data_IF_599111684990
#
_entry.id   IF_599111684990
#
_cell.length_a   1.000
_cell.length_b   1.000
_cell.length_c   1.000
_cell.angle_alpha   90.00
_cell.angle_beta   90.00
_cell.angle_gamma   90.00
#
_symmetry.space_group_name_H-M   'P 1'
#
loop_
_entity.id
_entity.type
_entity.pdbx_description
1 polymer ?
#
# COMPACT_ATOMS: atom_id res chain seq x y z
N UNK A 1 -15.73 3.96 -1.94
CA UNK A 1 -14.74 2.50 -2.18
C UNK A 1 -16.11 1.44 -2.68
N UNK A 2 -15.74 0.70 -3.39
CA UNK A 2 -16.41 -0.60 -3.53
C UNK A 2 -15.62 -2.13 -3.29
N UNK A 3 -16.07 -2.64 -2.50
CA UNK A 3 -15.31 -4.29 -2.25
C UNK A 3 -16.57 -5.29 -2.50
N UNK A 4 -15.79 -6.18 -3.06
CA UNK A 4 -16.50 -7.61 -3.09
C UNK A 4 -15.66 -8.47 -2.59
N UNK A 5 -17.05 -9.29 -1.17
CA UNK A 5 -16.07 -10.07 -0.21
C UNK A 5 -16.77 -11.54 -0.68
N UNK A 6 -15.82 -12.19 -0.41
CA UNK A 6 -16.30 -13.72 -1.22
C UNK A 6 -15.85 -14.26 0.37
N UNK A 7 -17.24 -14.99 0.51
CA UNK A 7 -16.96 -15.81 1.79
C UNK A 7 -15.88 -17.01 1.95
N UNK A 8 -15.27 -17.43 1.96
CA UNK A 8 -14.41 -18.60 1.18
C UNK A 8 -14.11 -19.69 2.42
N UNK A 9 -14.93 -19.38 3.73
CA UNK A 9 -14.81 -20.12 4.63
C UNK A 9 -15.96 -21.05 5.01
N UNK A 10 -16.15 -22.35 5.41
CA UNK A 10 -17.03 -23.09 5.91
C UNK A 10 -18.40 -23.21 6.67
N UNK A 11 -17.78 -21.39 7.39
CA UNK A 11 -19.09 -20.81 8.58
C UNK A 11 -20.31 -19.97 7.43
N UNK A 12 -21.12 -19.63 7.86
CA UNK A 12 -21.94 -19.01 7.80
C UNK A 12 -21.90 -17.33 8.10
N UNK A 13 -21.34 -16.31 7.79
CA UNK A 13 -21.33 -15.11 8.62
C UNK A 13 -22.37 -13.96 8.68
N UNK A 14 -22.24 -13.32 10.15
CA UNK A 14 -23.78 -12.91 10.09
C UNK A 14 -23.09 -11.46 10.48
N UNK A 15 -22.08 -11.00 10.15
CA UNK A 15 -21.52 -9.63 10.22
C UNK A 15 -19.95 -9.47 9.55
N UNK A 16 -19.79 -8.30 9.12
CA UNK A 16 -18.13 -7.86 8.63
C UNK A 16 -17.60 -6.95 9.81
N UNK A 17 -16.36 -7.20 9.84
CA UNK A 17 -15.76 -6.66 10.58
C UNK A 17 -14.64 -5.90 9.58
N UNK A 18 -14.60 -4.74 9.79
CA UNK A 18 -14.16 -3.76 8.75
C UNK A 18 -13.11 -2.67 9.77
N UNK A 19 -11.79 -2.62 9.41
CA UNK A 19 -10.55 -1.93 9.68
C UNK A 19 -10.49 -0.08 9.54
N UNK A 20 -10.71 0.73 10.43
CA UNK A 20 -10.60 1.72 10.29
C UNK A 20 -9.12 2.21 11.04
N UNK A 21 -7.90 1.83 9.88
CA UNK A 21 -6.58 1.97 10.38
C UNK A 21 -6.39 3.35 11.19
N UNK A 22 -6.78 4.31 10.53
CA UNK A 22 -6.69 5.88 10.46
C UNK A 22 -8.03 6.48 12.29
N UNK A 23 -8.19 5.67 12.50
CA UNK A 23 -9.08 5.85 13.87
C UNK A 23 -7.61 5.66 14.87
N UNK A 24 -6.65 5.24 14.65
CA UNK A 24 -5.92 5.23 15.50
C UNK A 24 -5.38 6.45 15.63
N UNK A 25 -5.86 7.83 14.59
CA UNK A 25 -5.44 8.94 15.00
C UNK A 25 -6.83 9.47 16.10
N UNK A 26 -7.67 8.36 16.04
CA UNK A 26 -9.10 8.87 16.65
C UNK A 26 -8.62 9.64 18.01
N UNK A 27 -9.12 10.53 19.01
CA UNK A 27 -9.34 10.92 20.03
C UNK A 27 -10.06 9.79 21.30
N UNK A 28 -8.68 9.37 21.96
CA UNK A 28 -9.55 8.65 22.76
C UNK A 28 -9.22 6.85 22.99
N UNK A 29 -9.22 7.01 21.55
CA UNK A 29 -8.33 5.54 21.22
C UNK A 29 -7.02 4.93 21.34
N UNK A 30 -7.01 4.09 21.95
CA UNK A 30 -5.34 3.36 22.49
C UNK A 30 -4.71 3.37 21.44
N UNK A 31 -3.58 3.49 21.61
CA UNK A 31 -2.01 3.22 20.63
C UNK A 31 -0.41 2.74 21.25
N UNK A 32 0.06 2.04 21.05
CA UNK A 32 1.26 1.79 21.41
C UNK A 32 2.15 3.13 21.16
N UNK A 33 2.49 3.74 20.52
CA UNK A 33 3.02 4.92 20.56
C UNK A 33 2.44 6.22 20.90
N UNK A 34 3.09 7.58 21.03
CA UNK A 34 2.70 8.87 21.40
C UNK A 34 2.28 9.17 19.68
N UNK A 35 1.68 10.48 19.68
CA UNK A 35 1.71 10.66 18.19
C UNK A 35 1.50 12.41 18.30
N UNK A 36 2.14 13.13 17.39
CA UNK A 36 1.65 14.44 17.81
C UNK A 36 0.46 15.06 17.67
N UNK A 37 0.22 16.04 18.65
CA UNK A 37 -1.43 16.60 19.64
C UNK A 37 -2.06 17.12 17.93
N UNK A 38 -1.32 17.27 16.78
CA UNK A 38 -1.99 18.22 15.68
C UNK A 38 -2.22 17.04 14.59
N UNK A 39 -2.06 15.84 14.72
CA UNK A 39 -2.43 13.99 14.20
C UNK A 39 -3.93 14.12 14.97
N UNK A 40 -4.05 14.58 16.30
CA UNK A 40 -5.47 13.87 16.83
C UNK A 40 -6.43 14.62 15.94
N UNK A 41 -7.12 13.54 15.34
CA UNK A 41 -8.39 13.48 14.30
C UNK A 41 -10.08 13.29 15.57
N UNK A 42 -11.29 13.68 14.75
CA UNK A 42 -12.39 12.59 15.12
C UNK A 42 -12.02 11.05 14.86
N UNK A 43 -11.18 10.98 13.38
CA UNK A 43 -11.31 9.82 13.38
C UNK A 43 -11.50 9.40 11.75
N UNK A 44 -12.45 7.96 11.26
CA UNK A 44 -12.72 8.22 9.58
C UNK A 44 -14.12 8.53 9.94
N UNK A 45 -14.29 9.37 9.16
CA UNK A 45 -16.05 10.00 8.72
C UNK A 45 -16.91 8.69 7.81
N UNK A 46 -18.11 8.42 8.26
CA UNK A 46 -18.67 7.56 7.15
C UNK A 46 -19.50 7.92 7.26
N UNK A 47 -19.73 8.72 5.36
CA UNK A 47 -21.17 9.03 5.22
C UNK A 47 -22.52 8.33 4.85
N UNK A 48 -21.08 6.84 4.04
CA UNK A 48 -22.93 6.10 3.61
C UNK A 48 -21.96 5.10 3.55
N UNK A 49 -22.47 3.79 4.17
CA UNK A 49 -22.69 2.00 4.16
C UNK A 49 -23.68 1.76 3.41
N UNK A 50 -23.11 0.82 2.47
CA UNK A 50 -24.09 -0.27 1.61
C UNK A 50 -23.86 -1.77 1.71
N UNK A 51 -24.64 -2.44 2.05
CA UNK A 51 -24.14 -4.09 1.86
C UNK A 51 -25.33 -4.24 0.62
N UNK A 52 -24.67 -4.68 -1.26
CA UNK A 52 -25.56 -5.05 -1.91
C UNK A 52 -26.68 -4.61 -1.54
N UNK A 53 -26.10 -3.09 -1.81
CA UNK A 53 -27.68 -1.91 -1.93
C UNK A 53 -28.23 -1.34 -0.92
N UNK A 54 -28.05 -2.25 0.38
CA UNK A 54 -29.32 -2.07 1.48
C UNK A 54 -28.59 -1.10 2.20
N UNK A 55 -28.73 0.04 2.66
CA UNK A 55 -28.28 0.86 3.46
C UNK A 55 -27.90 0.07 5.39
N UNK A 56 -27.06 0.51 5.19
CA UNK A 56 -26.46 0.08 6.71
C UNK A 56 -26.38 1.47 8.15
N UNK A 57 -27.55 1.19 8.96
CA UNK A 57 -27.28 2.47 9.58
C UNK A 57 -26.13 2.75 11.02
N UNK A 58 -25.77 3.05 11.12
CA UNK A 58 -24.58 3.77 12.03
C UNK A 58 -25.51 3.60 13.46
N UNK A 59 -24.22 2.92 14.51
CA UNK A 59 -24.81 3.42 15.95
C UNK A 59 -25.63 2.41 16.46
N UNK A 60 -26.24 1.46 15.70
CA UNK A 60 -27.35 0.51 15.70
C UNK A 60 -26.94 -1.22 16.07
N UNK A 61 -27.13 -1.70 17.55
CA UNK A 61 -26.90 -3.11 17.02
C UNK A 61 -27.32 -3.86 16.22
N UNK A 62 -28.42 -3.67 14.92
CA UNK A 62 -28.43 -4.20 14.17
C UNK A 62 -28.15 -3.80 12.58
N UNK A 63 -27.19 -3.00 12.86
CA UNK A 63 -26.80 -1.98 11.75
C UNK A 63 -25.23 -2.13 12.10
N UNK A 64 -24.69 -0.66 12.09
CA UNK A 64 -23.13 -1.12 12.36
C UNK A 64 -22.54 -0.17 13.51
N UNK A 65 -21.65 -0.01 13.84
CA UNK A 65 -20.79 0.32 15.14
C UNK A 65 -19.68 0.16 15.17
N UNK A 66 -18.82 1.42 15.66
CA UNK A 66 -17.22 1.35 16.02
C UNK A 66 -16.81 1.41 17.04
N UNK A 67 -15.66 0.53 17.00
CA UNK A 67 -15.31 0.23 18.65
C UNK A 67 -13.66 -0.11 18.16
N UNK A 68 -13.10 0.95 18.68
CA UNK A 68 -11.68 1.45 18.79
C UNK A 68 -11.16 1.31 17.08
N UNK A 69 -10.51 0.60 16.11
CA UNK A 69 -10.38 0.62 14.75
C UNK A 69 -11.10 0.07 14.60
N UNK A 70 -12.30 -0.30 14.34
CA UNK A 70 -13.00 -1.55 13.92
C UNK A 70 -14.44 -1.00 13.81
N UNK A 71 -15.06 -1.05 12.75
CA UNK A 71 -16.35 -1.22 12.51
C UNK A 71 -17.07 -2.71 11.96
N UNK A 72 -17.71 -2.80 13.04
CA UNK A 72 -18.55 -4.17 13.16
C UNK A 72 -19.94 -4.18 11.94
N UNK A 73 -20.42 -4.58 11.35
CA UNK A 73 -21.35 -4.73 10.87
C UNK A 73 -22.24 -5.71 10.67
N UNK A 74 -23.81 -5.83 11.40
CA UNK A 74 -24.72 -6.65 11.12
C UNK A 74 -25.02 -6.73 10.12
N UNK A 75 -24.99 -8.25 9.11
CA UNK A 75 -25.22 -7.84 7.44
C UNK A 75 -26.78 -7.80 7.92
N UNK A 76 -27.40 -7.57 6.92
CA UNK A 76 -28.98 -8.03 6.77
C UNK A 76 -29.22 -9.37 6.25
N UNK A 77 -28.62 -10.10 5.88
CA UNK A 77 -28.60 -11.33 5.56
C UNK A 77 -27.78 -12.27 5.82
N UNK A 78 -27.38 -13.37 6.36
CA UNK A 78 -26.04 -14.25 6.45
C UNK A 78 -25.55 -14.45 4.97
N UNK A 79 -24.11 -14.22 5.42
CA UNK A 79 -23.59 -14.70 4.22
C UNK A 79 -23.18 -16.07 3.90
N UNK A 80 -23.66 -16.63 3.25
CA UNK A 80 -23.14 -18.49 3.48
C UNK A 80 -21.95 -19.01 2.45
N UNK A 81 -21.71 -20.27 2.75
CA UNK A 81 -20.21 -20.49 2.72
C UNK A 81 -20.33 -20.38 0.68
N UNK A 82 -19.16 -20.23 0.03
CA UNK A 82 -18.99 -19.84 -1.03
C UNK A 82 -19.53 -18.70 -2.10
N UNK A 83 -20.88 -18.24 -1.28
CA UNK A 83 -20.99 -16.80 -2.01
C UNK A 83 -20.54 -15.71 -1.28
N UNK A 84 -20.70 -14.48 -2.44
CA UNK A 84 -20.25 -13.26 -1.93
C UNK A 84 -21.18 -11.75 -1.77
N UNK A 85 -20.79 -10.68 -1.07
CA UNK A 85 -21.06 -10.07 -1.15
C UNK A 85 -20.57 -8.74 -1.38
N UNK A 86 -21.64 -7.64 -2.01
CA UNK A 86 -20.73 -6.05 -1.99
C UNK A 86 -20.83 -5.18 -1.43
N UNK A 87 -19.81 -4.35 -0.48
CA UNK A 87 -19.97 -3.58 0.30
C UNK A 87 -19.73 -2.01 -0.57
N UNK A 88 -20.65 -1.44 0.04
CA UNK A 88 -20.13 0.25 -0.57
C UNK A 88 -19.57 1.37 0.69
N UNK A 89 -18.53 1.64 0.57
CA UNK A 89 -18.27 2.99 1.59
C UNK A 89 -18.16 3.93 0.84
N UNK A 90 -19.16 5.05 1.51
CA UNK A 90 -17.89 6.55 1.11
C UNK A 90 -17.37 7.28 2.36
N UNK A 91 -16.62 7.72 2.26
CA UNK A 91 -15.64 7.87 3.32
C UNK A 91 -14.29 8.77 3.41
N UNK A 92 -14.44 9.66 4.15
CA UNK A 92 -13.70 10.51 4.48
C UNK A 92 -12.30 10.30 5.30
N UNK A 93 -11.18 11.03 5.63
CA UNK A 93 -10.12 10.72 7.13
C UNK A 93 -9.01 12.15 6.19
N UNK A 94 -8.35 12.87 7.23
CA UNK A 94 -7.16 13.25 7.60
C UNK A 94 -6.35 12.58 6.91
N UNK A 95 -5.28 13.16 6.34
CA UNK A 95 -3.67 12.45 6.56
C UNK A 95 -3.45 13.31 7.42
N UNK A 96 -2.26 12.37 8.58
CA UNK A 96 -1.50 13.10 9.49
C UNK A 96 -0.19 13.52 9.07
N UNK A 97 0.64 14.32 10.01
CA UNK A 97 1.98 15.02 9.60
C UNK A 97 2.48 13.96 10.07
N UNK A 98 2.68 13.12 10.93
CA UNK A 98 3.51 12.17 10.75
C UNK A 98 3.91 11.19 9.94
N UNK A 99 4.84 11.08 10.03
CA UNK A 99 5.56 9.28 9.70
C UNK A 99 5.52 7.93 9.81
N UNK A 100 5.03 8.08 11.12
CA UNK A 100 4.56 6.97 11.91
C UNK A 100 3.85 5.70 10.34
N UNK A 101 4.38 5.16 9.97
CA UNK A 101 3.86 4.20 8.78
C UNK A 101 2.58 4.35 7.84
N UNK A 102 2.46 6.05 7.86
CA UNK A 102 1.57 6.96 6.72
C UNK A 102 1.78 7.99 6.98
N UNK A 103 2.10 8.89 6.20
CA UNK A 103 1.57 10.88 6.34
C UNK A 103 2.95 11.79 5.52
N UNK A 104 2.97 12.75 6.06
CA UNK A 104 3.84 13.80 5.37
C UNK A 104 5.35 13.49 5.83
N UNK A 105 6.55 13.77 4.77
CA UNK A 105 7.52 13.87 5.04
C UNK A 105 8.15 15.29 5.21
N UNK A 106 7.47 16.41 3.42
CA UNK A 106 7.25 17.59 3.52
C UNK A 106 5.93 18.47 3.12
N UNK A 107 6.19 18.94 2.92
CA UNK A 107 4.62 19.75 2.28
C UNK A 107 4.30 19.64 0.52
N UNK A 108 5.09 18.80 0.56
CA UNK A 108 4.64 18.13 -1.07
C UNK A 108 4.93 17.16 -1.44
N UNK A 109 5.66 16.11 0.01
CA UNK A 109 5.69 14.79 -0.19
C UNK A 109 5.28 13.92 0.83
N UNK A 110 4.67 12.67 0.47
CA UNK A 110 3.74 11.74 1.14
C UNK A 110 3.88 10.26 1.12
N UNK A 111 3.95 9.79 1.91
CA UNK A 111 3.55 8.17 2.07
C UNK A 111 2.00 8.14 2.48
N UNK A 112 1.23 7.70 1.71
CA UNK A 112 -0.19 6.80 2.08
C UNK A 112 -0.42 5.18 2.21
N UNK A 113 -0.63 5.12 3.21
CA UNK A 113 -0.73 3.04 3.41
C UNK A 113 -2.00 3.43 4.79
N UNK A 114 -2.70 2.47 4.79
CA UNK A 114 -3.62 2.51 5.57
C UNK A 114 -4.92 2.65 5.38
N UNK A 115 -4.98 3.23 4.20
CA UNK A 115 -5.89 4.73 3.92
C UNK A 115 -7.19 4.21 3.93
N UNK A 116 -7.47 3.07 3.80
CA UNK A 116 -9.32 2.79 2.92
C UNK A 116 -9.88 1.86 4.47
N UNK A 117 -10.83 1.82 4.41
CA UNK A 117 -11.57 1.06 4.98
C UNK A 117 -11.74 -0.06 4.41
N UNK A 118 -10.63 -1.46 5.48
CA UNK A 118 -9.85 -2.99 5.06
C UNK A 118 -11.10 -4.15 5.34
N UNK A 119 -11.11 -4.32 4.67
CA UNK A 119 -12.54 -5.95 5.38
C UNK A 119 -11.07 -6.99 6.29
N UNK A 120 -11.47 -6.93 7.51
CA UNK A 120 -10.50 -7.97 8.16
C UNK A 120 -10.51 -9.78 7.97
N UNK A 121 -9.63 -9.62 8.17
CA UNK A 121 -9.16 -11.18 8.28
C UNK A 121 -10.61 -12.09 9.24
N UNK A 122 -11.23 -13.31 8.00
CA UNK A 122 -11.76 -14.15 9.14
C UNK A 122 -10.83 -15.38 8.71
N UNK A 123 -10.76 -16.06 9.84
CA UNK A 123 -10.17 -17.10 9.88
C UNK A 123 -10.80 -18.33 10.48
N UNK A 124 -9.83 -19.63 10.47
CA UNK A 124 -10.43 -21.21 11.04
C UNK A 124 -10.22 -20.81 12.74
N UNK A 125 -8.88 -20.32 13.09
CA UNK A 125 -8.71 -19.95 14.72
C UNK A 125 -9.34 -19.07 15.82
N UNK A 126 -9.27 -17.80 14.78
CA UNK A 126 -9.52 -16.71 15.55
C UNK A 126 -10.85 -15.96 15.31
N UNK A 127 -11.76 -16.58 14.21
CA UNK A 127 -13.01 -16.05 13.20
C UNK A 127 -12.29 -14.81 12.67
N UNK A 128 -13.11 -14.11 12.70
CA UNK A 128 -12.83 -12.52 12.57
C UNK A 128 -11.72 -11.92 13.18
N UNK A 129 -11.02 -11.28 12.77
CA UNK A 129 -9.49 -10.11 13.07
C UNK A 129 -9.98 -9.52 13.78
N UNK A 130 -10.17 -9.15 15.10
CA UNK A 130 -10.73 -8.23 16.22
C UNK A 130 -9.51 -7.69 16.76
N UNK A 131 -8.45 -7.43 16.44
CA UNK A 131 -7.41 -7.13 17.34
C UNK A 131 -7.43 -5.51 16.64
N UNK A 132 -7.49 -4.30 17.67
CA UNK A 132 -7.44 -3.05 17.32
C UNK A 132 -5.76 -2.82 16.98
N UNK A 133 -5.56 -1.66 16.07
CA UNK A 133 -4.64 -1.38 15.18
C UNK A 133 -3.72 -0.21 16.58
N UNK A 134 -3.10 -0.35 16.64
CA UNK A 134 -1.97 0.67 17.62
C UNK A 134 -0.64 1.08 17.31
N UNK A 135 -0.43 1.04 15.25
CA UNK A 135 0.57 0.95 15.22
C UNK A 135 1.71 0.04 14.95
N UNK A 136 2.17 -0.34 16.15
CA UNK A 136 3.14 -1.44 16.23
C UNK A 136 3.10 -2.62 15.34
N UNK A 137 2.08 -3.45 15.30
CA UNK A 137 1.76 -4.44 14.31
C UNK A 137 0.94 -3.73 13.46
N UNK A 138 1.39 -4.89 11.79
CA UNK A 138 1.56 -4.04 10.92
C UNK A 138 0.39 -5.25 9.86
N UNK A 139 0.69 -6.00 9.58
CA UNK A 139 -0.23 -6.67 8.56
C UNK A 139 -0.75 -7.65 9.52
N UNK A 140 -2.17 -7.90 8.75
CA UNK A 140 -2.75 -9.43 8.72
C UNK A 140 -3.95 -9.52 7.89
N UNK A 141 -3.72 -9.68 6.29
CA UNK A 141 -4.71 -8.81 5.57
C UNK A 141 -5.28 -10.55 4.42
N UNK A 142 -6.74 -10.04 4.15
CA UNK A 142 -7.06 -10.67 2.75
C UNK A 142 -6.05 -10.64 1.64
N UNK A 143 -5.89 -11.39 0.20
CA UNK A 143 -5.70 -11.11 -0.72
C UNK A 143 -6.87 -10.66 -1.22
N UNK A 144 -6.80 -9.67 -2.09
CA UNK A 144 -7.54 -8.57 -2.96
C UNK A 144 -6.90 -8.45 -4.29
N UNK A 145 -7.82 -7.86 -5.08
CA UNK A 145 -7.71 -7.27 -6.43
C UNK A 145 -7.82 -5.80 -6.74
N UNK A 146 -6.85 -4.89 -6.88
CA UNK A 146 -7.20 -3.30 -6.72
C UNK A 146 -7.47 -2.99 -7.80
N UNK A 147 -8.41 -2.21 -8.13
CA UNK A 147 -8.31 -1.66 -9.16
C UNK A 147 -8.46 0.17 -8.51
N UNK A 148 -7.64 1.16 -8.18
CA UNK A 148 -7.66 2.26 -8.18
C UNK A 148 -7.01 3.37 -8.40
N UNK A 149 -7.68 4.55 -8.56
CA UNK A 149 -8.00 5.66 -9.02
C UNK A 149 -7.18 6.80 -7.87
N UNK A 150 -5.93 7.15 -8.03
CA UNK A 150 -5.79 8.30 -7.37
C UNK A 150 -5.99 8.94 -8.20
N UNK A 151 -6.75 10.39 -7.69
CA UNK A 151 -6.77 11.87 -8.10
C UNK A 151 -5.40 12.96 -7.36
N UNK A 152 -4.86 13.52 -7.70
CA UNK A 152 -4.20 14.30 -7.00
C UNK A 152 -3.62 15.52 -7.79
N UNK A 153 -3.06 16.51 -6.83
CA UNK A 153 -2.92 17.85 -7.92
C UNK A 153 -1.95 17.99 -8.90
N UNK A 154 -2.26 18.36 -9.99
CA UNK A 154 -1.05 18.46 -11.09
C UNK A 154 0.63 18.50 -10.97
N UNK A 155 0.77 18.83 -10.02
CA UNK A 155 2.00 19.11 -9.59
C UNK A 155 2.45 18.06 -8.81
N UNK A 156 2.10 17.07 -8.79
CA UNK A 156 2.50 15.76 -8.19
C UNK A 156 2.63 14.41 -9.11
N UNK A 157 3.92 13.64 -8.87
CA UNK A 157 4.06 12.38 -9.53
C UNK A 157 3.27 11.53 -8.67
N UNK A 158 2.70 10.21 -9.08
CA UNK A 158 2.28 9.48 -8.10
C UNK A 158 3.07 7.83 -8.10
N UNK A 159 3.60 7.30 -7.45
CA UNK A 159 3.87 6.14 -7.37
C UNK A 159 3.35 4.90 -6.37
N UNK A 160 3.11 3.66 -6.42
CA UNK A 160 1.89 2.65 -5.71
C UNK A 160 1.90 0.98 -5.88
N UNK A 161 1.43 0.48 -5.20
CA UNK A 161 1.35 -0.69 -5.27
C UNK A 161 0.95 -0.57 -6.75
N UNK A 162 0.81 -1.64 -7.66
CA UNK A 162 0.34 -2.43 -8.80
C UNK A 162 1.19 -1.67 -10.11
N UNK A 163 0.47 -1.59 -10.90
CA UNK A 163 1.11 -1.79 -12.24
C UNK A 163 0.18 -0.33 -12.81
N UNK A 164 0.89 0.41 -12.85
CA UNK A 164 0.19 1.91 -13.95
C UNK A 164 -0.23 1.67 -15.21
N UNK A 165 -1.67 1.78 -15.30
CA UNK A 165 -2.60 1.65 -16.28
C UNK A 165 -2.59 3.02 -17.43
N UNK A 166 -2.23 3.68 -16.59
CA UNK A 166 -2.81 5.08 -17.88
C UNK A 166 -1.32 6.13 -18.01
N UNK A 167 -0.19 5.51 -17.84
CA UNK A 167 1.47 6.36 -18.28
C UNK A 167 1.40 7.31 -19.50
N UNK A 168 0.37 6.65 -20.32
CA UNK A 168 0.43 7.87 -21.53
C UNK A 168 -0.07 8.66 -21.33
N UNK A 169 -1.42 9.04 -20.35
CA UNK A 169 -2.41 10.24 -20.19
C UNK A 169 -1.40 10.73 -18.68
N UNK A 170 -0.34 10.25 -17.85
CA UNK A 170 -0.11 11.26 -17.06
C UNK A 170 1.51 11.87 -17.04
N UNK A 171 2.23 10.77 -18.43
CA UNK A 171 3.38 11.36 -18.51
C UNK A 171 3.55 12.28 -19.77
N UNK A 172 4.20 13.43 -20.04
CA UNK A 172 4.65 13.70 -21.35
C UNK A 172 5.57 12.78 -22.12
N UNK A 173 5.63 13.41 -23.63
CA UNK A 173 6.29 12.25 -24.34
C UNK A 173 7.77 12.24 -24.09
N UNK A 174 8.56 12.69 -23.75
CA UNK A 174 9.58 12.51 -23.25
C UNK A 174 10.08 11.39 -21.80
N UNK A 175 9.02 11.96 -21.37
CA UNK A 175 8.89 11.05 -19.70
C UNK A 175 8.43 9.75 -20.52
N UNK A 176 7.84 9.84 -21.23
CA UNK A 176 7.10 8.35 -21.26
C UNK A 176 7.97 7.16 -22.25
N UNK A 177 8.53 8.20 -23.23
CA UNK A 177 9.81 7.42 -23.89
C UNK A 177 10.64 6.55 -22.99
N UNK A 178 11.16 7.37 -21.88
CA UNK A 178 11.94 6.73 -20.97
C UNK A 178 11.32 5.28 -19.95
N UNK A 179 9.99 5.99 -19.65
CA UNK A 179 9.43 4.95 -18.77
C UNK A 179 9.33 3.18 -20.13
N UNK A 180 8.66 3.37 -21.34
CA UNK A 180 9.07 2.03 -21.83
C UNK A 180 10.09 1.58 -22.28
N UNK A 181 11.34 2.90 -22.33
CA UNK A 181 12.71 2.27 -22.48
C UNK A 181 12.70 1.16 -20.74
N UNK A 182 12.42 2.01 -20.07
CA UNK A 182 12.50 1.12 -18.97
C UNK A 182 12.21 -0.13 -18.60
N UNK A 183 11.17 -0.54 -19.35
CA UNK A 183 10.27 -1.78 -19.17
C UNK A 183 10.57 -2.90 -19.65
N UNK A 184 12.00 -2.12 -20.88
CA UNK A 184 12.37 -4.00 -21.76
C UNK A 184 14.17 -3.57 -21.32
N UNK A 185 14.49 -2.71 -20.22
CA UNK A 185 16.10 -2.34 -20.25
C UNK A 185 16.65 -3.18 -18.76
N UNK A 186 17.41 -4.37 -18.54
CA UNK A 186 17.87 -4.47 -17.13
C UNK A 186 19.10 -3.19 -16.86
N UNK A 187 19.28 -2.57 -17.72
CA UNK A 187 20.45 -1.22 -17.45
C UNK A 187 19.60 -0.27 -16.79
N UNK A 188 19.04 0.31 -15.64
CA UNK A 188 18.02 1.74 -14.68
C UNK A 188 18.31 2.59 -15.92
N UNK A 189 16.74 2.74 -15.87
CA UNK A 189 17.00 4.16 -17.04
C UNK A 189 16.39 5.66 -15.71
N UNK A 190 16.49 6.58 -16.07
CA UNK A 190 16.25 7.53 -15.45
C UNK A 190 14.90 8.02 -16.27
N UNK A 191 13.31 7.84 -15.55
CA UNK A 191 12.76 8.15 -15.88
C UNK A 191 11.99 10.07 -15.99
N UNK A 192 12.73 10.12 -14.46
CA UNK A 192 12.33 11.68 -14.09
C UNK A 192 13.97 12.03 -13.31
N UNK A 193 14.82 12.46 -14.28
CA UNK A 193 15.70 13.17 -13.29
C UNK A 193 15.45 14.62 -12.80
N UNK A 194 16.51 14.90 -11.99
CA UNK A 194 17.01 16.48 -11.67
C UNK A 194 16.82 17.65 -12.77
N UNK A 195 17.30 17.31 -14.20
CA UNK A 195 17.18 18.46 -15.25
C UNK A 195 15.49 18.08 -15.99
N UNK A 196 14.91 16.74 -15.98
CA UNK A 196 13.49 16.61 -16.38
C UNK A 196 12.73 17.15 -15.10
N UNK A 197 12.92 17.30 -14.26
CA UNK A 197 11.90 18.33 -13.12
C UNK A 197 12.18 19.67 -13.31
N UNK A 198 12.68 20.45 -13.55
CA UNK A 198 13.20 21.36 -13.89
C UNK A 198 12.51 21.96 -15.90
N UNK A 199 12.68 21.26 -16.53
CA UNK A 199 11.85 20.94 -17.93
C UNK A 199 10.46 20.58 -18.30
N UNK A 200 10.05 19.95 -17.13
CA UNK A 200 8.61 19.30 -17.43
C UNK A 200 8.67 17.50 -17.83
N UNK A 201 7.63 17.06 -17.01
CA UNK A 201 7.51 15.61 -17.24
C UNK A 201 6.79 14.89 -17.48
N UNK A 202 5.37 15.86 -16.90
CA UNK A 202 3.95 15.00 -16.76
C UNK A 202 3.26 15.91 -17.33
N UNK A 203 1.98 15.37 -17.99
CA UNK A 203 0.55 15.92 -18.28
C UNK A 203 -0.20 16.22 -17.30
N UNK A 204 -0.72 17.76 -17.02
CA UNK A 204 -1.64 18.04 -16.37
C UNK A 204 -3.54 17.25 -16.38
N UNK A 205 -3.42 16.05 -15.61
CA UNK A 205 -4.44 15.10 -15.52
C UNK A 205 -4.68 15.00 -14.39
N UNK A 206 -3.56 15.02 -13.11
CA UNK A 206 -3.61 14.32 -11.82
C UNK A 206 -4.34 12.91 -11.53
N UNK A 207 -4.51 12.42 -12.72
CA UNK A 207 -4.84 10.81 -12.39
C UNK A 207 -4.34 10.12 -12.90
N UNK A 208 -4.09 9.09 -11.70
CA UNK A 208 -3.18 7.88 -11.75
C UNK A 208 -4.17 6.72 -11.69
N UNK A 209 -3.94 6.01 -12.04
CA UNK A 209 -4.05 4.45 -12.18
C UNK A 209 -3.55 2.82 -12.09
N UNK A 210 -3.74 2.61 -10.82
CA UNK A 210 -3.00 1.38 -10.45
C UNK A 210 -3.82 0.05 -10.54
N UNK A 211 -3.36 -1.03 -11.05
CA UNK A 211 -4.16 -2.39 -10.98
C UNK A 211 -3.00 -3.10 -10.05
N UNK A 212 -3.66 -3.91 -9.32
CA UNK A 212 -2.99 -5.32 -8.70
C UNK A 212 -3.83 -6.18 -8.55
N UNK A 213 -3.35 -7.17 -8.74
CA UNK A 213 -3.83 -8.98 -8.70
C UNK A 213 -3.03 -9.65 -7.09
N UNK A 214 -4.30 -10.31 -7.04
CA UNK A 214 -3.36 -11.15 -5.22
C UNK A 214 -2.97 -10.53 -4.55
N UNK A 215 -2.39 -9.37 -4.03
CA UNK A 215 -2.23 -8.43 -3.01
C UNK A 215 -2.43 -8.55 -1.94
N UNK A 216 -1.92 -8.11 -0.74
CA UNK A 216 -2.46 -8.30 0.31
C UNK A 216 -3.06 -6.96 1.23
N UNK A 217 -1.97 -5.79 0.00
CA UNK A 217 -2.55 -4.68 0.48
C UNK A 217 -2.50 -3.47 -0.31
N UNK A 218 -2.60 -1.83 -0.22
CA UNK A 218 -2.33 -0.98 -1.51
C UNK A 218 -1.58 0.13 -0.89
N UNK A 219 -0.77 0.88 -1.05
CA UNK A 219 0.15 1.56 -0.42
C UNK A 219 0.54 2.54 -1.91
N UNK A 220 0.50 4.08 -1.72
CA UNK A 220 1.00 5.15 -2.68
C UNK A 220 1.92 5.89 -1.69
N UNK A 221 2.84 6.43 -2.94
CA UNK A 221 3.52 7.76 -2.83
C UNK A 221 3.10 8.75 -3.13
N UNK A 222 3.26 10.14 -3.41
CA UNK A 222 3.53 11.32 -3.85
C UNK A 222 4.64 12.44 -3.73
N UNK A 223 5.15 12.84 -4.98
CA UNK A 223 5.67 13.90 -4.66
C UNK A 223 6.04 14.87 -5.81
N UNK A 224 6.10 16.04 -5.70
CA UNK A 224 6.75 17.05 -7.28
C UNK A 224 8.03 16.99 -7.24
N UNK A 225 8.69 17.08 -6.76
CA UNK A 225 10.42 16.92 -6.54
C UNK A 225 11.16 15.82 -6.68
N UNK A 226 10.86 14.74 -6.85
CA UNK A 226 11.36 12.95 -6.90
C UNK A 226 11.66 12.97 -7.80
N UNK A 227 13.04 12.64 -8.29
CA UNK A 227 13.38 11.43 -9.39
C UNK A 227 12.86 10.25 -9.41
N UNK A 228 12.81 9.36 -10.57
CA UNK A 228 12.28 8.48 -10.62
C UNK A 228 13.08 7.40 -11.68
N UNK A 229 13.54 6.54 -11.50
CA UNK A 229 14.74 5.43 -12.12
C UNK A 229 14.00 4.03 -11.85
N UNK A 230 13.82 2.98 -13.12
CA UNK A 230 13.73 2.01 -13.44
C UNK A 230 14.39 1.29 -14.50
N UNK A 231 14.29 0.09 -14.18
CA UNK A 231 14.65 -1.36 -15.08
C UNK A 231 13.67 -2.30 -14.39
N UNK A 232 13.98 -3.26 -15.86
CA UNK A 232 13.98 -4.77 -15.57
C UNK A 232 14.77 -5.73 -14.95
N UNK A 233 14.02 -6.91 -13.83
CA UNK A 233 14.86 -7.35 -13.69
C UNK A 233 13.67 -9.03 -14.45
N UNK A 234 15.11 -10.35 -14.92
CA UNK A 234 14.23 -11.18 -15.45
C UNK A 234 14.14 -12.43 -13.92
N UNK A 235 12.83 -12.54 -13.51
CA UNK A 235 12.36 -13.68 -12.63
C UNK A 235 11.41 -15.12 -13.10
N UNK A 236 12.12 -16.51 -13.11
CA UNK A 236 11.20 -17.20 -14.14
C UNK A 236 10.77 -17.20 -15.08
N UNK A 237 11.12 -16.20 -15.84
CA UNK A 237 10.66 -15.86 -18.04
C UNK A 237 9.96 -14.68 -17.62
N UNK A 238 9.76 -14.20 -16.70
CA UNK A 238 8.88 -13.14 -16.58
C UNK A 238 9.59 -12.02 -16.52
N UNK A 239 9.49 -10.64 -17.12
CA UNK A 239 10.04 -9.66 -16.72
C UNK A 239 9.49 -8.65 -15.29
N UNK A 240 10.12 -8.09 -14.11
CA UNK A 240 9.53 -7.44 -12.88
C UNK A 240 10.32 -6.51 -12.88
N UNK A 241 9.02 -4.95 -13.04
CA UNK A 241 9.73 -3.89 -13.44
C UNK A 241 9.87 -3.21 -12.36
N UNK A 242 11.19 -2.76 -12.09
CA UNK A 242 11.69 -2.31 -10.79
C UNK A 242 11.88 -0.76 -10.51
N UNK A 243 11.57 -0.29 -9.63
CA UNK A 243 11.66 1.17 -9.88
C UNK A 243 12.02 1.77 -8.04
N UNK A 244 12.51 3.00 -8.20
CA UNK A 244 13.08 3.66 -6.92
C UNK A 244 12.52 5.35 -7.23
N UNK A 245 12.08 5.73 -6.51
CA UNK A 245 11.61 7.14 -6.33
C UNK A 245 12.36 8.04 -5.24
N UNK A 246 13.20 9.03 -5.15
CA UNK A 246 13.34 9.33 -4.20
C UNK A 246 14.00 11.08 -4.70
N UNK A 247 14.09 11.63 -3.70
CA UNK A 247 14.10 13.46 -3.68
C UNK A 247 15.49 13.66 -4.25
N UNK A 248 15.47 15.01 -5.02
CA UNK A 248 16.15 15.28 -6.11
C UNK A 248 18.19 15.39 -5.58
N UNK A 249 17.80 15.69 -4.10
CA UNK A 249 18.90 16.27 -3.11
C UNK A 249 19.66 15.29 -2.81
N UNK A 250 18.85 14.12 -3.17
CA UNK A 250 19.74 12.67 -3.21
C UNK A 250 19.83 11.67 -4.47
N UNK A 251 19.92 12.41 -5.11
CA UNK A 251 20.44 11.49 -6.71
C UNK A 251 21.44 10.99 -6.93
N UNK A 252 22.63 11.38 -6.64
CA UNK A 252 23.70 10.89 -6.42
C UNK A 252 23.99 9.60 -5.39
N UNK A 253 23.48 9.85 -4.29
CA UNK A 253 23.38 8.82 -3.81
C UNK A 253 22.45 7.42 -3.78
N UNK A 254 21.35 7.87 -4.71
CA UNK A 254 20.29 6.77 -5.34
C UNK A 254 20.59 6.20 -6.52
N UNK A 255 21.77 7.20 -7.27
CA UNK A 255 21.56 6.31 -8.81
C UNK A 255 22.19 4.85 -8.77
N UNK A 256 22.43 4.19 -7.48
CA UNK A 256 22.87 3.15 -7.89
C UNK A 256 21.39 1.23 -7.42
N UNK A 257 20.51 2.12 -6.66
CA UNK A 257 19.47 1.83 -5.41
C UNK A 257 18.59 1.09 -6.54
N UNK A 258 18.42 1.41 -7.95
CA UNK A 258 17.50 0.42 -8.78
C UNK A 258 18.35 -0.84 -9.28
N UNK A 259 19.60 -0.78 -9.64
CA UNK A 259 20.45 -1.53 -9.78
C UNK A 259 20.63 -2.90 -8.59
N UNK A 260 20.82 -2.27 -7.71
CA UNK A 260 21.42 -2.86 -6.35
C UNK A 260 19.86 -3.85 -5.91
N UNK A 261 18.45 -3.22 -6.42
CA UNK A 261 17.35 -4.04 -6.15
C UNK A 261 17.05 -5.27 -7.02
N UNK A 262 17.79 -4.82 -7.98
CA UNK A 262 17.46 -6.09 -9.87
C UNK A 262 18.22 -7.22 -9.02
N UNK A 263 19.87 -6.90 -8.52
CA UNK A 263 20.18 -7.96 -7.87
C UNK A 263 19.94 -8.63 -6.57
N UNK A 264 19.49 -7.62 -5.50
CA UNK A 264 18.72 -8.38 -4.27
C UNK A 264 17.50 -9.26 -4.91
N UNK A 265 16.85 -9.21 -6.12
CA UNK A 265 15.41 -9.74 -5.97
C UNK A 265 15.69 -10.57 -6.60
N UNK A 266 16.88 -10.96 -7.70
CA UNK A 266 17.28 -12.07 -8.35
C UNK A 266 18.25 -13.45 -7.33
N UNK A 267 18.97 -12.57 -5.93
CA UNK A 267 19.18 -13.71 -4.82
C UNK A 267 18.55 -14.04 -4.50
N UNK A 268 17.46 -13.35 -3.88
CA UNK A 268 16.02 -14.33 -3.65
C UNK A 268 14.94 -14.88 -4.37
N UNK A 269 15.21 -14.72 -5.14
CA UNK A 269 14.47 -15.71 -6.64
C UNK A 269 15.56 -17.27 -6.82
N UNK A 270 16.88 -17.04 -6.72
CA UNK A 270 17.84 -17.90 -6.81
C UNK A 270 18.71 -18.62 -5.39
N UNK A 271 19.10 -17.85 -4.98
CA UNK A 271 19.11 -17.78 -3.40
C UNK A 271 18.32 -17.92 -2.59
N UNK A 272 18.47 -17.39 -1.37
CA UNK A 272 17.79 -17.18 -0.28
C UNK A 272 16.29 -16.35 -0.26
N UNK A 273 15.16 -16.84 -0.14
CA UNK A 273 14.87 -17.58 -0.24
C UNK A 273 14.41 -18.99 -1.26
N UNK A 274 14.87 -18.46 -2.39
CA UNK A 274 14.94 -19.39 -3.73
C UNK A 274 13.90 -19.53 -4.14
N UNK A 275 12.96 -18.45 -3.82
CA UNK A 275 11.24 -18.75 -4.44
C UNK A 275 11.41 -17.41 -5.67
N UNK A 276 10.89 -17.50 -7.12
CA UNK A 276 10.64 -16.22 -7.76
C UNK A 276 9.75 -15.28 -7.15
N UNK A 277 10.36 -14.11 -7.10
CA UNK A 277 9.43 -13.02 -6.45
C UNK A 277 8.17 -13.32 -7.81
N UNK A 278 6.78 -13.02 -6.59
CA UNK A 278 5.62 -13.04 -7.14
C UNK A 278 5.05 -12.05 -7.43
N UNK A 279 4.94 -11.14 -7.90
CA UNK A 279 4.29 -9.85 -8.40
C UNK A 279 5.56 -9.61 -9.97
N UNK A 280 4.44 -8.74 -10.41
CA UNK A 280 5.03 -7.93 -12.10
C UNK A 280 5.41 -7.39 -11.72
N UNK A 281 5.51 -5.91 -10.60
CA UNK A 281 6.63 -4.88 -10.31
C UNK A 281 6.87 -4.95 -8.71
N UNK A 282 7.97 -3.89 -8.48
CA UNK A 282 8.47 -3.28 -7.58
C UNK A 282 8.78 -1.86 -7.07
N UNK A 283 8.17 -1.36 -5.88
CA UNK A 283 8.61 0.41 -6.10
C UNK A 283 9.26 0.75 -5.05
N UNK A 284 10.66 1.11 -4.94
CA UNK A 284 10.83 1.50 -3.17
C UNK A 284 11.10 3.19 -3.41
N UNK A 285 10.02 3.75 -2.29
CA UNK A 285 10.20 4.98 -2.30
C UNK A 285 10.98 5.06 -1.18
N UNK A 286 12.19 6.26 -1.65
CA UNK A 286 13.13 6.40 -0.95
C UNK A 286 12.55 7.77 0.13
N UNK A 287 12.41 7.23 1.26
CA UNK A 287 11.83 8.69 2.11
C UNK A 287 13.40 9.58 3.09
N UNK A 288 13.11 10.09 3.93
CA UNK A 288 14.11 10.98 4.50
C UNK A 288 13.21 10.41 6.09
N UNK A 289 14.14 8.73 6.56
CA UNK A 289 14.09 9.05 7.92
C UNK A 289 15.05 7.78 8.65
N UNK A 290 14.47 7.09 9.66
CA UNK A 290 14.98 5.58 10.03
C UNK A 290 14.31 4.60 9.78
N UNK A 291 15.11 3.49 9.63
CA UNK A 291 14.16 2.04 9.01
C UNK A 291 13.10 2.12 7.81
N UNK A 292 12.28 1.23 7.58
CA UNK A 292 11.55 1.19 6.39
C UNK A 292 10.37 0.90 6.57
N UNK A 293 9.90 0.10 5.56
CA UNK A 293 8.13 -0.14 5.60
C UNK A 293 7.52 -0.96 4.58
N UNK A 294 7.51 -2.38 4.59
CA UNK A 294 6.96 -2.65 3.63
C UNK A 294 5.73 -3.07 3.28
N UNK A 295 5.04 -2.94 2.03
CA UNK A 295 3.98 -3.12 1.43
C UNK A 295 4.11 -4.61 0.45
N UNK A 296 3.40 -4.87 -0.15
CA UNK A 296 2.97 -5.26 -1.40
C UNK A 296 3.80 -4.75 -2.72
N UNK A 297 4.80 -4.97 -3.49
CA UNK A 297 5.26 -4.15 -4.58
C UNK A 297 5.97 -3.03 -4.27
N UNK A 298 5.50 -2.68 -2.88
CA UNK A 298 6.00 -1.70 -2.70
C UNK A 298 6.94 -1.36 -1.09
N UNK A 299 7.72 -0.32 -1.06
CA UNK A 299 8.56 -0.19 0.29
C UNK A 299 9.06 1.59 0.17
N UNK A 300 8.82 1.66 1.46
CA UNK A 300 9.07 2.98 1.90
C UNK A 300 9.80 3.45 2.98
N UNK A 301 11.43 3.62 2.13
CA UNK A 301 12.89 3.17 2.99
C UNK A 301 13.09 4.72 3.27
N UNK A 302 13.52 4.76 4.84
CA UNK A 302 14.33 6.00 5.36
C UNK A 302 15.29 6.39 4.64
N UNK A 303 15.97 5.78 3.29
CA UNK A 303 17.04 5.94 3.01
C UNK A 303 17.69 5.16 1.96
N UNK A 304 18.28 5.30 0.93
CA UNK A 304 19.06 4.48 0.17
C UNK A 304 20.08 3.02 0.53
N UNK A 305 19.75 2.94 1.51
CA UNK A 305 21.17 1.94 1.97
C UNK A 305 21.02 0.39 1.80
N UNK A 306 21.62 -0.47 1.71
CA UNK A 306 21.55 -1.80 1.22
C UNK A 306 20.95 -2.59 2.35
N UNK A 307 20.79 -2.70 3.73
CA UNK A 307 20.47 -3.29 4.12
C UNK A 307 18.81 -3.06 4.75
N UNK A 308 18.32 -1.63 4.65
CA UNK A 308 17.35 -1.65 4.66
C UNK A 308 16.36 -1.96 3.51
N UNK A 309 17.12 -1.72 1.64
CA UNK A 309 16.56 -2.41 0.71
C UNK A 309 16.53 -3.96 0.28
N UNK A 310 17.61 -4.86 1.35
CA UNK A 310 16.98 -5.81 1.50
C UNK A 310 16.18 -6.50 2.24
N UNK A 311 16.00 -5.69 3.54
CA UNK A 311 15.09 -6.21 4.76
C UNK A 311 13.37 -6.16 4.11
N UNK A 312 13.16 -4.55 3.45
CA UNK A 312 12.28 -3.99 2.94
C UNK A 312 11.42 -5.27 1.90
N UNK A 313 12.31 -5.68 0.95
CA UNK A 313 12.21 -6.42 -0.49
C UNK A 313 12.02 -7.66 0.02
N UNK A 314 12.53 -8.20 1.12
CA UNK A 314 12.27 -9.28 1.72
C UNK A 314 11.46 -9.62 2.23
N UNK A 315 10.23 -8.65 2.77
CA UNK A 315 9.17 -8.53 2.98
C UNK A 315 8.06 -9.31 2.19
N UNK A 316 8.26 -9.06 0.86
CA UNK A 316 7.41 -9.85 -0.43
C UNK A 316 7.34 -11.33 0.28
N UNK A 317 8.38 -11.68 0.81
CA UNK A 317 7.78 -12.96 1.22
C UNK A 317 7.05 -13.29 2.04
N UNK A 318 7.79 -12.75 3.14
CA UNK A 318 7.37 -12.88 4.46
C UNK A 318 6.82 -11.20 4.79
N UNK A 319 5.55 -10.55 5.23
CA UNK A 319 4.49 -11.47 5.70
C UNK A 319 3.86 -11.52 4.15
N UNK A 320 3.72 -10.77 2.85
CA UNK A 320 3.02 -10.61 2.19
C UNK A 320 2.73 -11.85 0.98
N UNK A 321 3.58 -12.89 0.89
CA UNK A 321 3.20 -13.84 0.05
C UNK A 321 2.62 -15.61 0.93
N UNK A 322 3.30 -15.28 2.28
CA UNK A 322 3.20 -16.58 3.19
C UNK A 322 2.24 -16.11 3.81
N UNK A 323 1.67 -14.93 3.62
CA UNK A 323 0.71 -14.22 4.71
C UNK A 323 0.08 -14.91 6.55
N UNK A 324 1.42 -14.63 7.10
CA UNK A 324 1.48 -14.37 8.21
C UNK A 324 0.77 -13.36 9.21
N UNK A 325 0.34 -14.00 10.00
CA UNK A 325 -0.81 -13.20 11.03
C UNK A 325 0.58 -12.27 12.29
N UNK A 326 1.36 -11.28 11.37
CA UNK A 326 2.16 -10.56 12.06
C UNK A 326 1.47 -10.02 13.27
N UNK A 327 0.40 -9.09 13.45
CA UNK A 327 -0.65 -9.14 14.74
C UNK A 327 -0.32 -10.06 15.89
N UNK A 328 -0.31 -11.34 15.04
CA UNK A 328 -0.16 -11.99 16.69
C UNK A 328 1.30 -12.65 16.56
N UNK A 329 2.39 -12.81 15.59
CA UNK A 329 3.26 -13.50 15.62
C UNK A 329 4.34 -12.57 14.51
N UNK A 330 4.69 -11.28 15.09
CA UNK A 330 5.37 -10.73 14.42
C UNK A 330 6.92 -10.82 14.36
N UNK A 331 7.76 -11.76 15.10
CA UNK A 331 8.92 -12.68 14.97
C UNK A 331 8.54 -13.62 13.97
N UNK A 332 8.02 -14.14 12.67
CA UNK A 332 7.71 -14.61 11.89
C UNK A 332 7.95 -14.08 10.83
N UNK A 333 7.61 -12.51 10.42
CA UNK A 333 8.00 -11.43 9.76
C UNK A 333 9.00 -11.18 9.83
N UNK A 334 9.37 -9.97 11.00
CA UNK A 334 10.70 -9.06 11.38
C UNK A 334 12.11 -10.46 11.69
N UNK A 335 11.54 -11.67 11.85
CA UNK A 335 13.32 -12.43 12.47
C UNK A 335 14.04 -12.57 11.36
N UNK A 336 13.98 -12.46 9.98
CA UNK A 336 14.14 -13.63 8.58
C UNK A 336 15.67 -12.45 8.64
#
# INVERSE_FOLDING_TARGET
EKAVYHNNSPDVLNSLVVRLYYDAFKKGNARDYGIKADDITDGVELSKITIDGKEVEMGSRRGARINGTRLIITLPEPLTPGSSLTMNVDWAQYLPETTIRTGAYDSTTFFVAYWYPQIAVYDDVFGWDQLDYGFRAEFYNNLGNFDVTINAPDTYTVLATGVLQNAGEVLNKDALSLYEKAHVSTEPVAIISPESLKNGYRNQTGRWHYMASEVSDFAFCLSGHYCWDAGIQAVDGRQVFISTYYPESQADKCSGVTAMQQQIMEHFSTGVPGIPYPYPEFTTFIASGGGGMEYPMMANNGGPGRGVTIHEMFHTYFPMYVRVNEKRFAWMDEGW
#
